data_IF_153120933819
#
_entry.id   IF_153120933819
#
_cell.length_a   1.000
_cell.length_b   1.000
_cell.length_c   1.000
_cell.angle_alpha   90.00
_cell.angle_beta   90.00
_cell.angle_gamma   90.00
#
_symmetry.space_group_name_H-M   'P 1'
#
loop_
_entity.id
_entity.type
_entity.pdbx_description
1 polymer ?
#
# COMPACT_ATOMS: atom_id res chain seq x y z
N UNK A 1 8.63 35.09 28.80
CA UNK A 1 9.53 33.72 28.01
C UNK A 1 8.83 33.77 26.84
N UNK A 2 9.44 33.00 25.60
CA UNK A 2 8.53 32.48 24.44
C UNK A 2 7.72 31.72 24.87
N UNK A 3 6.52 31.84 24.02
CA UNK A 3 5.10 30.82 25.07
C UNK A 3 6.38 29.17 23.58
N UNK A 4 6.28 27.95 24.38
CA UNK A 4 6.68 26.65 23.78
C UNK A 4 5.41 26.58 23.13
N UNK A 5 5.53 26.68 22.08
CA UNK A 5 4.62 25.61 21.73
C UNK A 5 4.39 24.16 21.34
N UNK A 6 3.43 23.65 21.46
CA UNK A 6 3.25 21.87 21.40
C UNK A 6 3.36 21.30 20.02
N UNK A 7 4.68 20.44 20.01
CA UNK A 7 4.92 19.65 19.10
C UNK A 7 3.22 18.87 18.46
N UNK A 8 2.95 18.99 16.74
CA UNK A 8 2.67 18.40 16.57
C UNK A 8 2.78 17.22 15.67
N UNK A 9 2.49 15.86 16.38
CA UNK A 9 2.96 14.32 15.94
C UNK A 9 1.84 14.25 14.72
N UNK A 10 2.57 14.11 13.36
CA UNK A 10 2.30 13.29 12.27
C UNK A 10 2.33 12.08 12.05
N UNK A 11 1.79 10.96 11.63
CA UNK A 11 1.96 9.47 11.33
C UNK A 11 2.50 9.58 9.98
N UNK A 12 3.67 8.53 9.96
CA UNK A 12 4.20 8.02 9.08
C UNK A 12 3.67 6.51 9.08
N UNK A 13 2.87 6.16 7.93
CA UNK A 13 3.17 4.48 7.47
C UNK A 13 3.61 4.17 5.97
N UNK A 14 4.85 5.10 6.09
CA UNK A 14 6.10 4.69 5.04
C UNK A 14 5.65 4.54 3.61
N UNK A 15 4.79 5.74 2.90
CA UNK A 15 4.77 4.92 0.91
C UNK A 15 5.20 6.90 0.78
N UNK A 16 5.22 6.84 -0.33
CA UNK A 16 5.50 8.33 -1.24
C UNK A 16 5.02 9.17 -0.85
N UNK A 17 3.32 9.17 -1.57
CA UNK A 17 2.77 10.05 -1.11
C UNK A 17 1.99 10.88 0.15
N UNK A 18 1.92 9.93 1.09
CA UNK A 18 1.76 10.56 2.65
C UNK A 18 3.46 10.79 2.68
N UNK A 19 4.43 10.65 2.61
CA UNK A 19 5.87 11.67 2.89
C UNK A 19 5.81 12.88 2.58
N UNK A 20 4.80 13.06 1.00
CA UNK A 20 4.81 14.21 0.50
C UNK A 20 3.65 15.31 0.95
N UNK A 21 3.07 14.67 1.56
CA UNK A 21 1.72 14.73 2.00
C UNK A 21 2.13 15.47 4.00
N UNK A 22 2.88 14.46 4.24
CA UNK A 22 3.99 15.12 5.65
C UNK A 22 4.94 16.48 5.85
N UNK A 23 5.37 16.18 4.53
CA UNK A 23 6.42 17.47 4.53
C UNK A 23 5.46 18.68 4.27
N UNK A 24 4.29 18.52 3.21
CA UNK A 24 3.58 19.90 2.69
C UNK A 24 2.66 20.60 4.43
N UNK A 25 2.20 19.34 4.88
CA UNK A 25 1.65 19.91 6.68
C UNK A 25 2.81 20.27 7.46
N UNK A 26 3.98 20.14 7.50
CA UNK A 26 4.87 20.31 8.32
C UNK A 26 5.28 21.95 8.07
N UNK A 27 5.51 22.40 6.84
CA UNK A 27 5.73 23.19 6.33
C UNK A 27 4.83 24.30 6.38
N UNK A 28 3.83 24.02 6.41
CA UNK A 28 2.82 24.72 6.56
C UNK A 28 2.39 24.42 8.25
N UNK A 29 2.66 23.73 8.97
CA UNK A 29 2.02 24.23 10.55
C UNK A 29 3.24 25.03 11.14
N UNK A 30 4.60 24.68 10.63
CA UNK A 30 5.73 25.48 10.93
C UNK A 30 6.09 26.42 10.64
N UNK A 31 5.44 27.38 9.65
CA UNK A 31 5.49 28.67 9.13
C UNK A 31 4.21 29.68 9.24
N UNK A 32 3.25 29.17 9.50
CA UNK A 32 2.04 30.06 9.37
C UNK A 32 1.77 29.84 11.09
N UNK A 33 2.10 28.65 12.28
CA UNK A 33 1.68 28.39 13.51
C UNK A 33 2.49 28.51 14.45
N UNK A 34 3.94 28.15 13.62
CA UNK A 34 4.93 27.78 14.59
C UNK A 34 5.18 26.86 15.49
N UNK A 35 4.52 25.92 15.38
CA UNK A 35 4.58 24.62 16.17
C UNK A 35 5.66 23.94 15.84
N UNK A 36 6.42 22.79 16.44
CA UNK A 36 7.43 22.10 15.77
C UNK A 36 6.22 20.79 15.48
N UNK A 37 6.89 20.29 14.43
CA UNK A 37 6.03 18.87 13.56
C UNK A 37 7.33 17.96 13.79
N UNK A 38 6.55 15.84 13.95
CA UNK A 38 7.07 15.18 14.02
C UNK A 38 6.90 14.16 13.34
N UNK A 39 6.78 13.60 12.42
CA UNK A 39 6.60 12.27 11.65
C UNK A 39 7.33 11.09 12.05
N UNK A 40 6.20 10.61 12.50
CA UNK A 40 6.51 9.46 13.50
C UNK A 40 5.90 7.93 12.66
N UNK A 41 7.02 7.23 12.34
CA UNK A 41 7.22 5.98 11.54
C UNK A 41 6.26 4.73 12.90
N UNK A 42 5.34 4.08 11.38
CA UNK A 42 4.29 3.41 12.55
C UNK A 42 3.62 2.41 11.30
N UNK A 43 2.95 1.43 11.44
CA UNK A 43 2.10 0.12 10.93
C UNK A 43 0.79 0.92 11.28
N UNK A 44 -0.01 0.38 10.41
CA UNK A 44 -1.45 0.97 9.97
C UNK A 44 -2.57 0.60 11.39
N UNK A 45 -1.89 -0.60 12.27
CA UNK A 45 -2.48 -0.83 13.39
C UNK A 45 -2.18 0.22 14.41
N UNK A 46 -1.07 0.16 14.29
CA UNK A 46 -0.19 1.33 15.43
C UNK A 46 -0.57 2.31 15.31
N UNK A 47 -1.22 3.24 14.17
CA UNK A 47 -1.37 4.40 13.57
C UNK A 47 -2.93 4.65 14.08
N UNK A 48 -3.93 3.44 13.75
CA UNK A 48 -5.43 3.56 14.00
C UNK A 48 -5.20 3.45 16.01
N UNK A 49 -4.21 2.95 16.48
CA UNK A 49 -4.70 3.16 17.92
C UNK A 49 -4.41 3.98 18.34
N UNK A 50 -2.92 4.90 17.92
CA UNK A 50 -2.54 6.21 18.44
C UNK A 50 -3.30 6.94 17.86
N UNK A 51 -4.08 7.29 16.75
CA UNK A 51 -4.73 8.34 16.61
C UNK A 51 -6.28 8.31 17.07
N UNK A 52 -6.56 7.43 17.25
CA UNK A 52 -7.77 7.73 18.44
C UNK A 52 -7.62 7.83 19.82
N UNK A 53 -6.47 7.21 20.60
CA UNK A 53 -5.77 7.73 21.92
C UNK A 53 -5.78 9.48 21.65
N UNK A 54 -5.44 9.92 20.93
CA UNK A 54 -4.98 10.95 20.34
C UNK A 54 -3.45 11.24 20.93
N UNK A 55 -2.15 10.20 20.70
CA UNK A 55 -1.10 10.34 20.63
C UNK A 55 -0.70 10.90 19.31
N UNK A 56 -1.41 10.38 18.38
CA UNK A 56 -1.02 11.18 17.22
C UNK A 56 -1.93 12.58 16.95
N UNK A 57 -1.79 13.25 16.44
CA UNK A 57 -2.55 14.51 15.90
C UNK A 57 -3.05 14.37 14.63
N UNK A 58 -2.39 14.13 14.02
CA UNK A 58 -2.96 13.78 12.32
C UNK A 58 -2.50 12.40 11.31
N UNK A 59 -3.24 12.48 11.07
CA UNK A 59 -2.85 11.31 9.85
C UNK A 59 -3.38 12.01 8.55
N UNK A 60 -2.36 12.63 7.55
CA UNK A 60 -2.26 13.14 6.41
C UNK A 60 -2.88 11.92 5.22
N UNK A 61 -2.86 10.86 5.00
CA UNK A 61 -3.22 10.24 4.22
C UNK A 61 -4.09 8.77 4.78
N UNK A 62 -5.01 8.47 5.29
CA UNK A 62 -5.93 7.62 4.90
C UNK A 62 -6.42 6.79 4.47
N UNK A 63 -6.12 5.50 3.82
CA UNK A 63 -7.05 4.91 2.78
C UNK A 63 -8.10 4.03 3.36
N UNK A 64 -9.08 4.67 3.58
CA UNK A 64 -10.34 3.86 4.65
C UNK A 64 -10.45 3.18 3.89
N UNK A 65 -11.09 3.29 2.99
CA UNK A 65 -11.35 1.45 2.26
C UNK A 65 -10.77 0.34 2.84
N UNK A 66 -9.38 0.04 3.14
CA UNK A 66 -9.12 -0.73 4.03
C UNK A 66 -9.60 -0.92 5.43
N UNK A 67 -10.04 0.02 5.74
CA UNK A 67 -10.17 -0.07 7.22
C UNK A 67 -11.27 0.83 7.73
N UNK A 68 -12.36 0.52 6.85
CA UNK A 68 -13.79 1.45 7.24
C UNK A 68 -14.43 1.19 7.79
N UNK A 69 -14.60 -0.23 8.77
CA UNK A 69 -15.67 0.01 9.82
C UNK A 69 -14.73 0.64 11.49
N UNK A 70 -13.13 0.28 11.14
CA UNK A 70 -12.79 1.11 12.54
C UNK A 70 -12.86 2.81 11.92
N UNK A 71 -12.49 3.53 10.63
CA UNK A 71 -12.87 4.63 10.38
C UNK A 71 -14.36 5.57 11.33
N UNK A 72 -15.39 4.55 10.72
CA UNK A 72 -16.46 4.36 10.89
C UNK A 72 -16.81 4.73 12.37
N UNK A 73 -16.39 3.78 13.03
CA UNK A 73 -16.63 3.40 14.60
C UNK A 73 -16.24 4.91 15.04
N UNK A 74 -15.11 5.20 14.71
CA UNK A 74 -13.85 6.61 15.22
C UNK A 74 -14.49 7.72 15.26
N UNK A 75 -15.34 7.94 13.90
CA UNK A 75 -16.35 8.82 13.83
C UNK A 75 -17.13 9.01 14.69
N UNK A 76 -17.70 8.23 14.52
CA UNK A 76 -18.98 7.85 15.41
C UNK A 76 -19.18 7.93 16.68
N UNK A 77 -17.95 7.99 17.75
CA UNK A 77 -17.52 8.10 19.04
C UNK A 77 -16.77 9.23 18.76
N UNK A 78 -16.63 10.43 18.23
CA UNK A 78 -16.31 11.53 17.88
C UNK A 78 -14.35 11.04 18.64
N UNK A 79 -13.55 10.45 18.00
CA UNK A 79 -12.57 9.94 19.02
C UNK A 79 -11.40 10.93 17.75
N UNK A 80 -11.89 10.93 15.95
CA UNK A 80 -11.19 11.58 15.12
C UNK A 80 -11.88 11.99 14.44
N UNK A 81 -11.75 13.19 13.71
CA UNK A 81 -12.57 13.80 12.50
C UNK A 81 -11.41 13.72 11.52
N UNK A 82 -12.95 13.51 10.31
CA UNK A 82 -12.21 13.49 8.98
C UNK A 82 -12.82 14.82 8.20
N UNK A 83 -11.03 15.20 7.85
CA UNK A 83 -11.58 16.82 7.37
C UNK A 83 -11.43 16.91 6.16
N UNK A 84 -11.90 16.00 5.45
CA UNK A 84 -11.88 15.53 4.06
C UNK A 84 -11.04 14.81 2.51
N UNK A 85 -10.77 14.88 1.83
CA UNK A 85 -10.11 14.37 0.70
C UNK A 85 -9.02 14.69 0.38
N UNK A 86 -7.65 14.32 0.64
CA UNK A 86 -6.52 14.68 0.18
C UNK A 86 -6.42 14.76 -1.57
N UNK A 87 -6.86 13.52 -1.78
CA UNK A 87 -6.76 13.77 -3.30
C UNK A 87 -8.38 12.53 -3.70
N UNK A 88 -8.30 12.49 -4.99
CA UNK A 88 -9.84 11.33 -5.23
C UNK A 88 -9.09 10.42 -5.98
N UNK A 89 -9.45 9.22 -5.81
CA UNK A 89 -9.74 7.96 -6.79
C UNK A 89 -7.64 7.51 -5.84
N UNK A 90 -7.92 6.42 -5.01
CA UNK A 90 -6.82 5.78 -4.48
C UNK A 90 -7.17 4.35 -5.24
N UNK A 91 -7.06 3.65 -6.80
CA UNK A 91 -7.43 2.32 -6.99
C UNK A 91 -6.29 1.23 -6.68
N UNK A 92 -6.75 0.67 -5.92
CA UNK A 92 -5.75 -1.06 -5.13
C UNK A 92 -6.07 -2.44 -6.40
N UNK A 93 -5.18 -2.53 -6.63
CA UNK A 93 -5.24 -3.90 -7.62
C UNK A 93 -4.14 -5.11 -7.46
N UNK A 94 -4.31 -6.55 -8.45
CA UNK A 94 -3.03 -7.06 -8.98
C UNK A 94 -2.74 -6.50 -10.31
N UNK A 95 -1.96 -6.75 -10.44
CA UNK A 95 -0.85 -6.34 -11.42
C UNK A 95 -0.12 -7.44 -11.92
N UNK A 96 0.32 -7.48 -13.49
CA UNK A 96 1.15 -7.93 -13.83
C UNK A 96 2.13 -7.08 -15.15
N UNK A 97 2.77 -7.29 -15.59
CA UNK A 97 3.89 -6.63 -16.39
C UNK A 97 2.63 -6.60 -18.46
N UNK A 98 2.48 -5.72 -18.95
CA UNK A 98 1.69 -5.97 -20.10
C UNK A 98 1.69 -6.61 -20.87
N UNK A 99 3.08 -6.72 -21.08
CA UNK A 99 3.84 -8.22 -21.59
C UNK A 99 3.86 -9.51 -21.68
N UNK A 100 3.70 -9.70 -20.06
CA UNK A 100 3.07 -10.81 -19.58
C UNK A 100 1.51 -11.40 -19.50
N UNK A 101 0.62 -10.17 -19.38
CA UNK A 101 -0.70 -10.63 -19.88
C UNK A 101 -0.86 -11.14 -21.75
N UNK A 102 -0.01 -10.19 -22.18
CA UNK A 102 -0.68 -10.42 -23.78
C UNK A 102 0.28 -11.81 -24.38
N UNK A 103 1.53 -12.09 -23.49
CA UNK A 103 1.56 -13.52 -24.01
C UNK A 103 0.92 -14.27 -23.64
N UNK A 104 0.16 -14.72 -22.31
CA UNK A 104 -0.02 -15.91 -21.69
C UNK A 104 -2.12 -15.62 -22.23
N UNK A 105 -2.28 -14.37 -22.34
CA UNK A 105 -3.63 -14.26 -22.24
C UNK A 105 -3.86 -13.55 -21.00
N UNK A 106 -3.78 -12.90 -20.14
CA UNK A 106 -3.98 -12.87 -19.03
C UNK A 106 -4.86 -11.61 -18.98
N UNK A 107 -6.66 -11.69 -18.23
CA UNK A 107 -7.37 -11.12 -17.94
C UNK A 107 -7.95 -10.78 -16.82
N UNK A 108 -8.44 -12.38 -16.28
CA UNK A 108 -8.96 -12.28 -14.71
C UNK A 108 -8.08 -13.31 -13.97
N UNK A 109 -8.31 -12.87 -12.81
CA UNK A 109 -7.68 -14.03 -11.61
C UNK A 109 -7.95 -15.70 -11.90
N UNK A 110 -8.65 -16.01 -12.48
CA UNK A 110 -9.17 -17.48 -13.20
C UNK A 110 -7.84 -17.25 -13.96
N UNK A 111 -7.49 -16.81 -15.16
CA UNK A 111 -6.53 -16.98 -15.72
C UNK A 111 -5.01 -17.27 -15.04
N UNK A 112 -4.81 -16.38 -14.00
CA UNK A 112 -3.18 -16.53 -13.33
C UNK A 112 -3.55 -18.46 -12.54
N UNK A 113 -4.36 -18.91 -12.67
CA UNK A 113 -4.79 -20.38 -12.19
C UNK A 113 -3.48 -21.46 -13.31
N UNK A 114 -3.43 -21.24 -14.57
CA UNK A 114 -2.92 -21.74 -15.96
C UNK A 114 -1.78 -21.96 -15.01
N UNK A 115 -1.20 -23.30 -15.68
CA UNK A 115 -0.06 -24.01 -15.20
C UNK A 115 1.19 -23.62 -16.14
N UNK A 116 0.95 -22.87 -17.25
CA UNK A 116 2.23 -21.98 -17.86
C UNK A 116 2.15 -21.11 -17.12
N UNK A 117 1.34 -20.23 -16.65
CA UNK A 117 1.16 -18.85 -15.85
C UNK A 117 1.75 -19.02 -14.71
N UNK A 118 1.52 -20.11 -14.19
CA UNK A 118 2.21 -20.05 -12.96
C UNK A 118 3.84 -20.45 -13.07
N UNK A 119 3.69 -21.40 -13.69
CA UNK A 119 5.56 -21.94 -14.21
C UNK A 119 6.05 -20.32 -14.54
N UNK A 120 5.37 -19.33 -15.60
CA UNK A 120 6.24 -18.49 -15.91
C UNK A 120 6.71 -17.32 -14.81
N UNK A 121 5.61 -17.23 -13.53
CA UNK A 121 5.54 -16.79 -12.47
C UNK A 121 6.55 -17.41 -11.16
N UNK A 122 7.22 -18.58 -11.54
CA UNK A 122 7.55 -19.57 -10.30
C UNK A 122 8.80 -18.61 -9.68
N UNK A 123 7.87 -19.56 -8.01
CA UNK A 123 8.98 -18.76 -7.32
C UNK A 123 10.29 -19.86 -6.55
N UNK A 124 11.48 -18.79 -7.02
CA UNK A 124 12.66 -19.43 -6.96
C UNK A 124 13.05 -20.06 -5.62
N UNK A 125 12.40 -19.90 -4.44
CA UNK A 125 12.67 -20.90 -3.32
C UNK A 125 11.57 -22.07 -3.20
N UNK A 126 10.45 -22.04 -3.67
CA UNK A 126 9.63 -23.34 -4.39
C UNK A 126 8.80 -23.20 -5.84
N UNK A 127 9.74 -23.81 -6.78
CA UNK A 127 9.16 -23.99 -8.34
C UNK A 127 7.60 -24.63 -8.36
N UNK A 128 7.24 -24.94 -7.49
CA UNK A 128 6.15 -25.78 -7.58
C UNK A 128 4.95 -24.60 -7.62
N UNK A 129 5.26 -23.35 -6.97
CA UNK A 129 4.07 -22.18 -6.96
C UNK A 129 5.02 -21.12 -7.83
N UNK A 130 4.06 -20.48 -8.31
CA UNK A 130 4.43 -19.30 -8.34
C UNK A 130 4.36 -18.00 -7.19
N UNK A 131 5.49 -16.75 -7.34
CA UNK A 131 5.66 -15.89 -6.55
C UNK A 131 4.55 -14.71 -6.78
N UNK A 132 4.03 -14.20 -5.73
CA UNK A 132 3.00 -13.14 -5.31
C UNK A 132 3.63 -11.83 -4.79
N UNK A 133 4.17 -10.66 -5.25
CA UNK A 133 4.71 -9.74 -4.61
C UNK A 133 3.66 -9.00 -4.07
N UNK A 134 3.55 -9.21 -2.74
CA UNK A 134 2.32 -8.20 -1.75
C UNK A 134 3.01 -7.13 -1.55
N UNK A 135 1.71 -6.78 -0.84
CA UNK A 135 1.97 -5.51 0.08
C UNK A 135 3.10 -5.47 1.16
N UNK A 136 3.62 -4.02 1.77
CA UNK A 136 4.15 -4.05 2.70
C UNK A 136 3.64 -5.09 4.09
N UNK A 137 4.73 -5.18 4.94
CA UNK A 137 4.52 -5.60 6.09
C UNK A 137 3.89 -5.00 6.87
N UNK A 138 2.36 -4.98 8.02
CA UNK A 138 2.25 -3.78 8.40
C UNK A 138 1.17 -2.77 8.06
N UNK A 139 1.13 -3.05 6.73
CA UNK A 139 -0.14 -2.60 6.15
C UNK A 139 -1.49 -3.48 5.96
N UNK A 140 -2.46 -2.76 6.00
CA UNK A 140 -3.41 -3.72 6.12
C UNK A 140 -3.97 -4.17 4.58
N UNK A 141 -3.50 -3.48 3.85
CA UNK A 141 -3.68 -4.59 2.34
C UNK A 141 -3.09 -5.45 2.28
N UNK A 142 -1.81 -6.38 3.31
CA UNK A 142 -1.40 -7.06 3.54
C UNK A 142 -2.72 -8.42 3.55
N UNK A 143 -3.30 -7.92 4.98
CA UNK A 143 -4.12 -9.10 5.67
C UNK A 143 -5.23 -9.06 4.26
N UNK A 144 -5.89 -8.28 3.81
CA UNK A 144 -7.11 -8.31 2.36
C UNK A 144 -6.46 -8.97 1.95
N UNK A 145 -5.22 -8.87 1.26
CA UNK A 145 -4.28 -9.31 0.19
C UNK A 145 -4.76 -11.05 0.45
N UNK A 146 -4.42 -11.67 1.39
CA UNK A 146 -3.72 -12.88 2.04
C UNK A 146 -5.91 -13.59 2.41
N UNK A 147 -6.67 -12.39 2.52
CA UNK A 147 -8.07 -12.75 2.45
C UNK A 147 -8.64 -12.65 1.35
N UNK A 148 -8.03 -12.05 0.05
CA UNK A 148 -8.46 -12.66 -1.58
C UNK A 148 -8.13 -13.53 -2.13
N UNK A 149 -6.70 -13.91 -1.98
CA UNK A 149 -5.69 -15.32 -2.70
C UNK A 149 -6.46 -16.64 -1.74
N UNK A 150 -7.56 -16.41 -0.55
CA UNK A 150 -7.59 -17.70 0.05
C UNK A 150 -9.55 -17.66 -0.37
N UNK A 151 -9.65 -16.50 -1.14
CA UNK A 151 -11.30 -16.75 -1.37
C UNK A 151 -10.79 -16.83 -3.11
N UNK A 152 -10.05 -16.63 -3.67
CA UNK A 152 -9.82 -16.54 -5.19
C UNK A 152 -9.81 -18.24 -5.33
N UNK A 153 -8.79 -18.85 -4.36
CA UNK A 153 -8.22 -20.13 -4.00
C UNK A 153 -6.78 -20.09 -5.35
N UNK A 154 -6.28 -18.70 -4.71
CA UNK A 154 -4.92 -18.39 -5.76
C UNK A 154 -3.63 -19.24 -4.52
N UNK A 155 -3.72 -19.37 -3.35
CA UNK A 155 -3.15 -19.84 -2.07
C UNK A 155 -2.80 -21.04 -2.85
N UNK A 156 -3.23 -22.05 -3.77
CA UNK A 156 -2.90 -23.68 -3.95
C UNK A 156 -1.86 -23.27 -4.82
N UNK A 157 -1.68 -22.16 -6.05
CA UNK A 157 -1.40 -21.71 -7.09
C UNK A 157 0.16 -20.96 -6.72
N UNK A 158 0.09 -20.10 -5.36
CA UNK A 158 1.09 -18.96 -5.42
C UNK A 158 1.66 -19.14 -3.70
N UNK A 159 2.88 -18.88 -3.26
CA UNK A 159 3.47 -18.21 -2.65
C UNK A 159 3.30 -16.62 -2.81
N UNK A 160 2.86 -16.07 -1.35
CA UNK A 160 2.62 -14.74 -1.24
C UNK A 160 4.28 -14.14 -0.48
N UNK A 161 5.19 -13.56 -1.08
CA UNK A 161 6.19 -12.94 -0.93
C UNK A 161 5.80 -11.31 -0.46
N UNK A 162 5.94 -11.63 1.44
CA UNK A 162 5.47 -10.28 1.62
C UNK A 162 6.92 -9.67 2.38
N UNK A 163 7.41 -8.18 1.33
CA UNK A 163 8.15 -7.49 1.62
C UNK A 163 8.37 -6.60 2.76
N UNK A 164 9.32 -5.97 3.52
CA UNK A 164 9.57 -5.16 4.83
C UNK A 164 9.60 -3.56 4.47
N UNK A 165 9.32 -3.36 3.23
CA UNK A 165 9.64 -1.79 2.74
C UNK A 165 8.96 -1.43 1.67
N UNK A 166 8.37 -0.06 1.07
CA UNK A 166 7.76 -0.34 0.24
C UNK A 166 9.13 -0.09 -1.05
N UNK A 167 10.55 0.30 -1.01
CA UNK A 167 11.55 0.23 -1.67
C UNK A 167 11.55 -1.35 -2.33
N UNK A 168 11.65 -2.06 -1.18
CA UNK A 168 11.65 -3.42 -1.73
C UNK A 168 10.92 -4.03 -2.32
N UNK A 169 9.60 -3.73 -2.32
CA UNK A 169 8.47 -4.14 -2.79
C UNK A 169 8.21 -3.48 -4.43
N UNK A 170 8.60 -2.09 -4.28
CA UNK A 170 9.15 -1.50 -5.73
C UNK A 170 10.38 -2.25 -6.58
N UNK A 171 11.26 -2.48 -5.82
CA UNK A 171 12.67 -3.30 -6.29
C UNK A 171 12.19 -4.76 -6.81
N UNK A 172 10.70 -5.44 -6.38
CA UNK A 172 10.40 -6.52 -6.90
C UNK A 172 9.16 -6.58 -7.98
N UNK A 173 8.62 -6.02 -7.98
CA UNK A 173 8.10 -5.21 -9.57
C UNK A 173 8.81 -4.39 -10.20
N UNK A 174 9.86 -3.83 -9.95
CA UNK A 174 10.74 -2.67 -11.05
C UNK A 174 11.77 -3.99 -11.50
N UNK A 175 12.21 -4.59 -11.06
CA UNK A 175 13.53 -5.21 -11.25
C UNK A 175 13.18 -6.42 -12.66
N UNK A 176 11.54 -7.34 -12.37
CA UNK A 176 11.86 -8.10 -13.14
C UNK A 176 11.06 -7.19 -14.79
N UNK A 177 10.45 -5.77 -14.82
CA UNK A 177 10.13 -4.83 -15.82
C UNK A 177 11.51 -4.85 -16.26
N UNK A 178 12.33 -3.97 -15.49
CA UNK A 178 13.32 -3.83 -16.77
C UNK A 178 14.03 -4.83 -17.25
N UNK A 179 14.21 -6.27 -16.45
CA UNK A 179 15.17 -7.31 -17.20
C UNK A 179 14.03 -8.23 -18.24
N UNK A 180 12.76 -7.71 -18.40
CA UNK A 180 11.93 -8.01 -19.14
C UNK A 180 11.58 -9.60 -18.52
N UNK A 181 11.52 -9.99 -17.58
CA UNK A 181 11.05 -11.40 -17.15
C UNK A 181 9.29 -10.84 -16.17
N UNK A 182 8.93 -12.01 -16.12
CA UNK A 182 7.39 -11.81 -15.14
C UNK A 182 7.25 -11.55 -14.20
N UNK A 183 6.22 -10.79 -13.58
CA UNK A 183 5.89 -10.77 -12.48
C UNK A 183 4.66 -10.71 -12.45
N UNK A 184 4.22 -10.98 -10.46
CA UNK A 184 2.62 -10.99 -10.02
C UNK A 184 2.68 -10.20 -9.05
N UNK A 185 1.88 -9.23 -8.96
CA UNK A 185 1.96 -8.57 -7.46
C UNK A 185 0.88 -7.65 -7.05
N UNK A 186 0.77 -6.92 -5.96
CA UNK A 186 0.07 -5.95 -5.86
C UNK A 186 0.28 -4.66 -6.13
N UNK A 187 -0.23 -3.96 -6.23
CA UNK A 187 0.23 -2.34 -6.39
C UNK A 187 -1.19 -1.18 -5.85
N UNK A 188 -0.88 -0.01 -6.18
CA UNK A 188 -1.98 1.13 -6.15
C UNK A 188 -1.31 2.13 -6.88
N UNK A 189 -2.43 2.74 -7.11
CA UNK A 189 -2.38 4.45 -8.40
C UNK A 189 -2.89 5.62 -7.34
N UNK A 190 -2.09 6.71 -7.34
CA UNK A 190 -1.60 7.17 -8.04
C UNK A 190 0.25 6.98 -7.61
N UNK A 191 1.21 6.38 -8.11
CA UNK A 191 2.38 6.25 -7.93
C UNK A 191 3.87 6.49 -9.16
N UNK A 192 5.13 7.07 -8.98
CA UNK A 192 5.72 7.04 -9.86
C UNK A 192 6.16 5.34 -10.57
N UNK A 193 6.59 4.27 -9.73
CA UNK A 193 6.54 2.30 -10.18
C UNK A 193 5.12 2.74 -11.41
N UNK A 194 3.84 2.80 -11.14
CA UNK A 194 3.02 2.48 -11.87
C UNK A 194 2.46 3.29 -13.19
N UNK A 195 3.01 4.18 -12.81
CA UNK A 195 2.97 5.30 -14.11
C UNK A 195 4.78 5.53 -14.93
N UNK A 196 5.51 4.65 -14.52
CA UNK A 196 6.88 4.90 -15.09
C UNK A 196 6.78 3.17 -16.26
N UNK A 197 5.89 2.07 -16.39
CA UNK A 197 5.60 1.40 -16.84
C UNK A 197 3.87 0.63 -17.35
N UNK A 198 4.21 -0.20 -17.88
CA UNK A 198 2.99 -0.61 -19.19
C UNK A 198 2.65 -1.85 -17.80
N UNK A 199 1.43 -1.49 -17.24
CA UNK A 199 0.99 -2.92 -16.04
C UNK A 199 -0.29 -3.16 -16.98
N UNK A 200 -0.64 -4.55 -16.68
CA UNK A 200 -2.19 -4.78 -16.83
C UNK A 200 -3.05 -5.32 -15.63
N UNK A 201 -3.77 -4.66 -15.09
CA UNK A 201 -4.45 -5.08 -14.22
C UNK A 201 -5.45 -6.10 -14.10
N UNK A 202 -5.58 -6.97 -13.67
CA UNK A 202 -5.82 -8.50 -13.32
C UNK A 202 -7.61 -8.30 -12.68
N UNK A 203 -8.63 -8.63 -13.06
CA UNK A 203 -9.61 -8.24 -12.67
C UNK A 203 -10.33 -9.38 -12.17
#
# INVERSE_FOLDING_TARGET
EPEVKATINLSDTQFESLWINNAVAEFVIEAAYGNPVEAIQMTTPIMQTSLANGDIDINMELWQQNIIDWHDEEIANGTIENLGMTYEGGPQFFIVPTYTAEEFGIVTIEDMKKPEVVAALADPEDPSKGAFINCVSGWQCAEINRAKFQAYGLDEFYNIITLGSTGAMDAGLQGPQIAKQHTFGYYWAPTSLYGSYDWTIVE
#
